data_IF_472527678803
#
_entry.id   IF_472527678803
#
_cell.length_a   1.000
_cell.length_b   1.000
_cell.length_c   1.000
_cell.angle_alpha   90.00
_cell.angle_beta   90.00
_cell.angle_gamma   90.00
#
_symmetry.space_group_name_H-M   'P 1'
#
loop_
_entity.id
_entity.type
_entity.pdbx_description
1 polymer ?
#
# COMPACT_ATOMS: atom_id res chain seq x y z
N UNK A 1 -13.96 -15.38 -9.86
CA UNK A 1 -12.68 -15.72 -10.91
C UNK A 1 -12.27 -14.51 -11.85
N UNK A 2 -12.16 -13.56 -12.04
CA UNK A 2 -11.69 -12.78 -12.58
C UNK A 2 -10.61 -11.63 -11.77
N UNK A 3 -11.14 -11.85 -9.88
CA UNK A 3 -10.13 -11.18 -9.03
C UNK A 3 -8.75 -12.67 -9.45
N UNK A 4 -9.27 -13.58 -9.25
CA UNK A 4 -8.31 -14.77 -8.97
C UNK A 4 -7.05 -14.88 -10.12
N UNK A 5 -7.85 -14.47 -11.32
CA UNK A 5 -6.78 -14.47 -12.69
C UNK A 5 -5.78 -13.13 -12.54
N UNK A 6 -6.18 -11.97 -11.86
CA UNK A 6 -5.56 -11.16 -11.79
C UNK A 6 -4.67 -10.99 -10.79
N UNK A 7 -4.71 -11.72 -9.60
CA UNK A 7 -3.81 -12.01 -8.21
C UNK A 7 -3.14 -13.17 -8.90
N UNK A 8 -2.96 -14.20 -9.60
CA UNK A 8 -2.18 -15.03 -10.70
C UNK A 8 -1.43 -14.34 -11.23
N UNK A 9 -1.63 -13.24 -11.82
CA UNK A 9 -0.76 -12.12 -12.60
C UNK A 9 -0.09 -11.56 -11.96
N UNK A 10 -0.76 -10.84 -10.97
CA UNK A 10 0.42 -10.01 -10.11
C UNK A 10 1.34 -10.72 -9.01
N UNK A 11 0.90 -12.12 -8.48
CA UNK A 11 2.18 -13.20 -8.06
C UNK A 11 2.87 -13.54 -9.05
N UNK A 12 2.80 -14.10 -10.48
CA UNK A 12 3.74 -14.06 -11.26
C UNK A 12 4.58 -12.74 -11.78
N UNK A 13 4.18 -11.91 -11.88
CA UNK A 13 4.99 -10.21 -12.15
C UNK A 13 5.82 -10.05 -10.93
N UNK A 14 5.19 -10.30 -9.56
CA UNK A 14 6.30 -9.90 -8.64
C UNK A 14 7.44 -11.60 -8.58
N UNK A 15 6.94 -12.62 -8.80
CA UNK A 15 8.22 -13.56 -9.32
C UNK A 15 9.36 -13.53 -10.05
N UNK A 16 9.46 -12.43 -10.96
CA UNK A 16 10.46 -11.92 -11.64
C UNK A 16 11.32 -11.49 -11.23
N UNK A 17 12.69 -11.83 -11.40
CA UNK A 17 14.19 -11.18 -11.00
C UNK A 17 14.92 -12.24 -10.54
N UNK A 18 16.17 -12.07 -9.53
CA UNK A 18 16.62 -12.73 -8.75
C UNK A 18 16.27 -13.34 -7.66
N UNK A 19 15.50 -14.76 -7.49
CA UNK A 19 16.12 -15.26 -6.23
C UNK A 19 16.85 -14.90 -4.97
N UNK A 20 16.32 -14.34 -4.17
CA UNK A 20 17.12 -13.42 -3.16
C UNK A 20 18.01 -14.59 -2.05
N UNK A 21 17.37 -16.02 -2.24
CA UNK A 21 17.71 -17.07 -1.08
C UNK A 21 18.57 -17.86 -2.11
N UNK A 22 17.99 -18.02 -3.61
CA UNK A 22 19.09 -19.14 -4.22
C UNK A 22 19.77 -18.32 -5.22
N UNK A 23 20.04 -17.23 -5.14
CA UNK A 23 20.86 -16.96 -6.61
C UNK A 23 20.33 -16.46 -7.92
N UNK A 24 19.39 -17.44 -8.21
CA UNK A 24 18.47 -18.43 -9.60
C UNK A 24 17.96 -17.01 -10.03
N UNK A 25 18.37 -16.85 -11.18
CA UNK A 25 17.23 -15.38 -12.02
C UNK A 25 16.39 -16.43 -12.25
N UNK A 26 15.20 -15.89 -12.33
CA UNK A 26 13.46 -16.27 -12.35
C UNK A 26 12.95 -14.70 -13.46
N UNK A 27 12.38 -16.05 -14.70
CA UNK A 27 11.80 -14.82 -16.05
C UNK A 27 12.42 -14.14 -16.19
N UNK A 28 13.76 -13.82 -16.42
CA UNK A 28 14.19 -12.95 -16.74
C UNK A 28 14.44 -12.65 -18.38
N UNK A 29 14.41 -13.84 -19.03
CA UNK A 29 14.20 -14.04 -20.74
C UNK A 29 14.95 -13.15 -21.31
N UNK A 30 16.68 -13.38 -20.52
CA UNK A 30 17.72 -13.17 -21.07
C UNK A 30 18.47 -11.42 -21.42
N UNK A 31 17.04 -10.68 -20.51
CA UNK A 31 17.41 -9.75 -20.02
C UNK A 31 18.18 -8.55 -18.73
N UNK A 32 19.11 -8.46 -18.85
CA UNK A 32 19.89 -8.03 -17.68
C UNK A 32 19.11 -7.11 -16.35
N UNK A 33 17.92 -5.92 -17.22
CA UNK A 33 17.07 -4.88 -16.77
C UNK A 33 15.78 -6.19 -15.85
N UNK A 34 16.16 -7.44 -16.48
CA UNK A 34 14.52 -8.38 -15.31
C UNK A 34 15.41 -9.29 -14.49
N UNK A 35 16.48 -9.09 -14.14
CA UNK A 35 17.52 -9.95 -13.13
C UNK A 35 17.51 -9.03 -11.81
N UNK A 36 16.65 -7.79 -11.52
CA UNK A 36 16.43 -6.64 -10.58
C UNK A 36 14.79 -6.72 -10.29
N UNK A 37 14.34 -7.57 -11.09
CA UNK A 37 12.87 -7.88 -11.09
C UNK A 37 12.09 -6.43 -11.79
N UNK A 38 10.50 -6.40 -11.51
CA UNK A 38 10.08 -5.28 -11.42
C UNK A 38 9.57 -4.36 -10.61
N UNK A 39 10.11 -3.13 -10.42
CA UNK A 39 10.64 -2.38 -9.38
C UNK A 39 8.80 -1.80 -9.06
N UNK A 40 8.45 -2.38 -7.72
CA UNK A 40 7.37 -2.07 -7.02
C UNK A 40 6.42 -0.24 -7.69
N UNK A 41 7.23 0.69 -7.20
CA UNK A 41 6.98 2.06 -7.32
C UNK A 41 6.49 2.33 -8.80
N UNK A 42 7.25 2.21 -9.57
CA UNK A 42 7.19 2.19 -10.88
C UNK A 42 6.23 1.32 -11.20
N UNK A 43 5.43 -0.12 -10.74
CA UNK A 43 4.31 -0.99 -11.34
C UNK A 43 3.34 0.05 -11.22
N UNK A 44 3.13 0.39 -9.98
CA UNK A 44 2.15 0.92 -8.94
C UNK A 44 1.85 2.56 -9.87
N UNK A 45 2.74 3.26 -10.16
CA UNK A 45 2.28 4.23 -10.79
C UNK A 45 2.22 4.48 -12.02
N UNK A 46 2.74 3.64 -12.83
CA UNK A 46 2.08 3.12 -14.03
C UNK A 46 0.42 2.55 -14.17
N UNK A 47 0.30 1.60 -12.98
CA UNK A 47 -0.88 0.44 -13.15
C UNK A 47 -1.99 1.37 -12.93
N UNK A 48 -1.91 2.55 -11.65
CA UNK A 48 -2.94 3.49 -11.62
C UNK A 48 -2.86 5.04 -11.91
N UNK A 49 -1.52 5.41 -11.64
CA UNK A 49 -1.51 6.56 -12.19
C UNK A 49 -1.34 7.12 -13.53
N UNK A 50 -0.48 6.11 -14.45
CA UNK A 50 -0.20 6.58 -15.58
C UNK A 50 -1.50 5.58 -16.04
N UNK A 51 -2.31 4.76 -15.54
CA UNK A 51 -3.63 4.34 -16.56
C UNK A 51 -4.28 5.45 -16.45
N UNK A 52 -4.78 6.04 -15.36
CA UNK A 52 -5.54 7.58 -15.49
C UNK A 52 -5.35 8.64 -16.39
N UNK A 53 -3.96 8.97 -16.66
CA UNK A 53 -3.45 9.43 -17.75
C UNK A 53 -4.38 9.19 -18.97
N UNK A 54 -4.01 8.00 -19.34
CA UNK A 54 -4.63 7.52 -20.63
C UNK A 54 -6.05 7.34 -20.86
N UNK A 55 -6.70 7.45 -19.45
CA UNK A 55 -8.29 7.27 -19.44
C UNK A 55 -8.39 9.03 -19.84
N UNK A 56 -7.99 9.97 -19.00
CA UNK A 56 -7.84 11.36 -19.31
C UNK A 56 -7.77 11.71 -20.32
N UNK A 57 -7.07 10.84 -21.40
CA UNK A 57 -6.66 11.28 -23.09
C UNK A 57 -7.89 10.91 -24.09
N UNK A 58 -8.64 9.51 -23.87
CA UNK A 58 -9.91 9.06 -24.39
C UNK A 58 -10.85 9.92 -23.94
N UNK A 59 -11.10 10.33 -23.03
CA UNK A 59 -12.32 11.00 -22.18
C UNK A 59 -12.05 12.40 -22.21
N UNK A 60 -11.11 12.70 -23.10
CA UNK A 60 -10.84 14.70 -23.06
C UNK A 60 -11.85 15.46 -23.14
N UNK A 61 -12.91 14.98 -24.20
CA UNK A 61 -14.37 16.43 -24.32
C UNK A 61 -15.33 15.76 -23.55
N UNK A 62 -15.82 14.67 -23.02
CA UNK A 62 -16.70 14.77 -21.97
C UNK A 62 -16.37 15.15 -20.51
N UNK A 63 -14.75 14.65 -20.25
CA UNK A 63 -14.64 15.35 -19.14
C UNK A 63 -13.92 16.96 -19.27
N UNK A 64 -13.90 17.85 -20.08
CA UNK A 64 -13.73 19.05 -20.10
C UNK A 64 -15.09 19.74 -20.39
N UNK A 65 -16.09 19.18 -20.81
CA UNK A 65 -17.62 19.49 -20.10
C UNK A 65 -18.09 19.58 -18.63
N UNK A 66 -17.88 18.24 -17.92
CA UNK A 66 -18.19 17.93 -16.75
C UNK A 66 -17.44 19.05 -15.89
N UNK A 67 -15.89 19.37 -16.00
CA UNK A 67 -15.08 20.38 -15.49
C UNK A 67 -15.39 21.34 -15.59
N UNK A 68 -15.87 21.85 -16.54
CA UNK A 68 -16.52 23.40 -16.80
C UNK A 68 -17.71 23.34 -16.63
N UNK A 69 -18.69 22.53 -15.91
CA UNK A 69 -19.73 22.41 -15.40
C UNK A 69 -19.84 22.89 -14.12
N UNK A 70 -18.65 21.98 -13.37
CA UNK A 70 -18.06 22.15 -11.73
C UNK A 70 -17.30 23.28 -11.38
N UNK A 71 -16.58 24.06 -12.90
CA UNK A 71 -15.86 25.54 -12.25
C UNK A 71 -17.35 26.56 -12.59
N UNK A 72 -18.38 26.23 -12.98
CA UNK A 72 -19.37 26.89 -13.11
C UNK A 72 -19.95 26.71 -11.72
N UNK A 73 -20.27 25.51 -11.46
CA UNK A 73 -20.88 25.13 -9.89
C UNK A 73 -19.44 25.21 -8.63
N UNK A 74 -18.68 26.57 -8.98
CA UNK A 74 -18.06 27.37 -7.60
C UNK A 74 -19.16 27.19 -6.47
N UNK A 75 -19.89 26.02 -6.08
CA UNK A 75 -19.85 26.46 -4.76
C UNK A 75 -19.09 26.36 -3.55
N UNK A 76 -18.72 27.70 -3.41
CA UNK A 76 -17.18 28.34 -2.75
C UNK A 76 -16.19 26.54 -1.73
N UNK A 77 -15.84 26.17 -2.72
CA UNK A 77 -14.79 25.59 -1.99
C UNK A 77 -14.20 26.24 -0.56
N UNK A 78 -14.68 26.68 0.48
CA UNK A 78 -14.08 27.07 1.30
C UNK A 78 -13.41 26.61 2.47
N UNK A 79 -12.53 26.51 3.00
CA UNK A 79 -11.44 25.94 3.50
C UNK A 79 -12.48 25.70 4.61
N UNK A 80 -13.74 26.20 5.03
CA UNK A 80 -14.57 25.84 5.98
C UNK A 80 -15.59 24.88 5.32
N UNK A 81 -15.90 24.60 4.02
CA UNK A 81 -16.23 23.89 3.72
C UNK A 81 -15.81 22.06 3.22
N UNK A 82 -14.28 22.17 3.50
CA UNK A 82 -13.86 21.39 3.34
C UNK A 82 -13.36 20.59 4.95
N UNK A 83 -13.65 21.24 5.58
CA UNK A 83 -13.72 21.03 7.46
C UNK A 83 -14.87 19.54 7.40
N UNK A 84 -14.35 18.82 8.26
CA UNK A 84 -14.88 17.49 8.54
C UNK A 84 -16.34 17.99 9.34
N UNK A 85 -17.50 17.61 8.73
CA UNK A 85 -18.47 17.44 9.89
C UNK A 85 -18.70 17.27 11.11
N UNK A 86 -19.28 17.21 11.79
CA UNK A 86 -19.44 15.89 13.09
C UNK A 86 -20.03 14.77 12.54
N UNK A 87 -20.90 15.00 11.19
CA UNK A 87 -21.49 13.20 10.69
C UNK A 87 -19.98 12.86 9.90
N UNK A 88 -18.87 13.38 9.46
CA UNK A 88 -18.23 12.77 8.85
C UNK A 88 -17.15 12.24 9.32
N UNK A 89 -17.20 12.83 10.70
CA UNK A 89 -16.05 12.48 11.79
C UNK A 89 -16.49 11.08 12.59
N UNK A 90 -17.55 10.98 12.84
CA UNK A 90 -18.86 9.59 13.23
C UNK A 90 -17.90 8.89 11.97
N UNK A 91 -18.97 8.64 11.04
CA UNK A 91 -18.16 7.72 9.56
C UNK A 91 -16.86 7.63 9.30
N UNK A 92 -15.74 8.45 9.81
CA UNK A 92 -14.07 8.51 9.45
C UNK A 92 -13.74 7.16 10.66
N UNK A 93 -14.39 7.43 12.26
CA UNK A 93 -13.55 7.23 13.08
C UNK A 93 -13.64 5.54 13.43
N UNK A 94 -14.70 4.88 13.20
CA UNK A 94 -14.28 3.87 13.06
C UNK A 94 -13.36 2.39 12.02
N UNK A 95 -13.10 3.21 10.72
CA UNK A 95 -12.79 2.55 10.07
C UNK A 95 -11.27 3.44 10.41
N UNK A 96 -10.92 4.51 10.73
CA UNK A 96 -9.96 4.93 11.04
C UNK A 96 -9.40 4.17 12.39
N UNK A 97 -10.01 3.55 13.62
CA UNK A 97 -9.67 2.76 14.69
C UNK A 97 -9.33 1.45 13.90
N UNK A 98 -10.23 0.70 13.39
CA UNK A 98 -9.71 -0.59 12.85
C UNK A 98 -8.41 -0.94 12.07
N UNK A 99 -8.79 0.15 11.14
CA UNK A 99 -7.90 -0.08 9.96
C UNK A 99 -6.43 0.92 10.83
N UNK A 100 -5.94 1.52 11.81
CA UNK A 100 -4.86 1.61 12.45
C UNK A 100 -4.54 0.68 13.71
N UNK A 101 -5.30 -0.23 14.25
CA UNK A 101 -4.79 -1.31 14.85
C UNK A 101 -4.53 -2.57 13.91
N UNK A 102 -5.06 -2.33 13.28
CA UNK A 102 -4.68 -3.58 12.22
C UNK A 102 -3.18 -2.87 11.03
N UNK A 103 -2.81 -1.72 11.37
CA UNK A 103 -1.96 -1.33 10.33
C UNK A 103 -0.48 -1.26 11.26
N UNK A 104 -1.26 -0.57 12.80
CA UNK A 104 -0.14 -1.31 13.67
C UNK A 104 0.97 -2.68 13.72
N UNK A 105 -0.49 -3.47 13.58
CA UNK A 105 -0.12 -4.68 13.17
C UNK A 105 0.59 -5.37 12.12
N UNK A 106 0.31 -4.72 11.17
CA UNK A 106 0.89 -5.08 10.01
C UNK A 106 2.72 -4.32 10.59
N UNK A 107 2.29 -3.45 10.72
CA UNK A 107 3.65 -2.21 11.12
C UNK A 107 4.71 -3.50 11.63
N UNK A 108 4.70 -3.92 12.49
CA UNK A 108 5.24 -5.01 13.67
C UNK A 108 5.86 -5.84 12.79
N UNK A 109 5.02 -6.68 11.96
CA UNK A 109 5.22 -7.98 10.91
C UNK A 109 6.57 -7.10 10.25
N UNK A 110 7.95 -8.09 10.28
CA UNK A 110 8.98 -7.78 9.56
C UNK A 110 8.44 -7.91 7.84
N UNK A 111 9.18 -6.92 7.14
CA UNK A 111 8.92 -7.28 5.79
C UNK A 111 7.90 -6.44 5.22
N UNK A 112 6.42 -6.26 5.79
CA UNK A 112 5.28 -6.13 5.46
C UNK A 112 4.94 -4.14 5.02
N UNK A 113 5.88 -3.38 6.06
CA UNK A 113 5.68 -2.52 5.41
C UNK A 113 4.79 -1.50 5.36
N UNK A 114 4.77 0.05 5.28
CA UNK A 114 3.22 0.92 5.30
C UNK A 114 2.30 0.08 4.14
N UNK A 115 2.80 -0.04 2.87
CA UNK A 115 2.13 -0.15 1.93
C UNK A 115 1.53 -1.29 2.15
N UNK A 116 1.76 -2.15 2.33
CA UNK A 116 0.92 -3.39 2.68
C UNK A 116 -0.20 -2.90 3.67
N UNK A 117 0.37 -2.46 4.67
CA UNK A 117 -0.90 -1.61 6.44
C UNK A 117 -1.79 -1.19 4.90
N UNK A 118 -1.56 0.00 4.51
CA UNK A 118 -2.37 0.71 3.71
C UNK A 118 -3.67 0.00 2.72
N UNK A 119 -3.38 -1.00 1.92
CA UNK A 119 -3.68 -1.74 1.42
C UNK A 119 -4.98 -3.04 1.78
N UNK A 120 -4.03 -3.33 2.42
CA UNK A 120 -4.72 -4.22 4.03
C UNK A 120 -6.04 -3.56 4.47
N UNK A 121 -5.80 -2.38 4.85
CA UNK A 121 -6.60 -1.41 5.37
C UNK A 121 -7.80 -1.01 4.69
N UNK A 122 -7.62 -0.89 3.72
CA UNK A 122 -8.65 -0.49 2.14
C UNK A 122 -9.65 -1.63 1.67
N UNK A 123 -9.12 -2.60 1.85
CA UNK A 123 -9.46 -4.03 1.07
C UNK A 123 -10.17 -4.90 2.60
N UNK A 124 -9.97 -4.19 3.52
CA UNK A 124 -10.61 -4.73 5.02
C UNK A 124 -12.40 -3.39 5.02
N UNK A 125 -12.33 -2.43 4.58
CA UNK A 125 -12.97 -1.82 4.40
C UNK A 125 -14.34 -2.25 3.60
N UNK A 126 -13.67 -2.62 2.60
CA UNK A 126 -14.23 -3.26 1.00
C UNK A 126 -15.32 -4.19 1.36
N UNK A 127 -15.30 -4.99 2.57
CA UNK A 127 -15.81 -5.94 3.32
C UNK A 127 -17.29 -5.53 4.13
N UNK A 128 -17.13 -3.96 4.71
CA UNK A 128 -17.71 -3.38 5.27
C UNK A 128 -19.19 -2.11 4.68
N UNK A 129 -20.13 -1.81 5.26
CA UNK A 129 -20.99 -0.98 4.75
C UNK A 129 -20.07 0.57 4.61
N UNK A 130 -20.18 1.31 3.82
CA UNK A 130 -19.54 2.29 3.13
C UNK A 130 -21.42 3.54 2.90
N UNK A 131 -21.40 4.44 2.89
CA UNK A 131 -22.44 5.12 2.36
C UNK A 131 -22.34 5.58 1.12
N UNK A 132 -21.14 5.92 0.94
CA UNK A 132 -20.50 5.71 -0.54
C UNK A 132 -20.00 4.44 -0.86
N UNK A 133 -20.18 4.67 -2.62
CA UNK A 133 -19.29 3.01 -3.00
C UNK A 133 -17.83 3.38 -3.08
N UNK A 134 -17.32 2.34 -2.18
CA UNK A 134 -15.67 2.34 -2.51
C UNK A 134 -15.20 2.78 -3.69
N UNK A 135 -13.87 3.30 -3.97
CA UNK A 135 -13.77 3.94 -4.98
C UNK A 135 -14.14 5.13 -5.92
N UNK A 136 -15.41 5.49 -5.51
CA UNK A 136 -16.24 6.96 -5.87
C UNK A 136 -15.49 7.87 -4.53
N UNK A 137 -14.34 8.25 -4.50
CA UNK A 137 -13.66 8.88 -3.26
C UNK A 137 -14.08 8.87 -1.84
N UNK A 138 -15.24 7.77 -1.41
CA UNK A 138 -15.84 7.57 0.08
C UNK A 138 -14.49 7.87 0.59
N UNK A 139 -15.06 8.44 2.37
CA UNK A 139 -14.55 9.31 2.96
C UNK A 139 -13.63 8.08 3.78
N UNK A 140 -15.00 6.66 4.51
CA UNK A 140 -14.55 5.57 5.12
C UNK A 140 -13.26 4.52 4.45
N UNK A 141 -13.10 5.04 2.84
CA UNK A 141 -12.19 4.04 2.45
C UNK A 141 -10.78 4.82 2.27
N UNK A 142 -10.92 6.43 2.09
CA UNK A 142 -9.46 6.88 2.64
C UNK A 142 -9.17 6.90 3.92
N UNK A 143 -9.77 6.84 4.68
CA UNK A 143 -9.59 6.94 6.37
C UNK A 143 -8.95 5.49 6.88
N UNK A 144 -9.59 4.18 6.24
CA UNK A 144 -8.98 3.42 6.31
C UNK A 144 -7.87 2.79 5.43
N UNK A 145 -7.38 3.86 4.92
CA UNK A 145 -6.08 3.18 3.72
C UNK A 145 -4.91 3.85 4.72
N UNK A 146 -4.73 5.25 4.89
CA UNK A 146 -4.32 6.04 5.35
C UNK A 146 -4.50 6.14 7.03
N UNK A 147 -5.37 5.98 7.44
CA UNK A 147 -5.36 5.14 9.34
C UNK A 147 -4.38 4.28 9.17
N UNK A 148 -4.75 2.74 8.11
CA UNK A 148 -3.69 1.57 8.43
C UNK A 148 -1.95 2.02 7.46
N UNK A 149 -2.00 3.01 6.77
CA UNK A 149 -0.67 3.55 6.32
C UNK A 149 0.37 4.28 7.42
N UNK A 150 -0.60 5.36 8.35
CA UNK A 150 0.27 5.82 9.14
C UNK A 150 0.62 5.13 10.07
N UNK A 151 -0.77 4.12 11.04
CA UNK A 151 -0.17 3.14 11.72
C UNK A 151 0.98 2.22 11.53
N UNK A 152 0.88 1.62 10.20
CA UNK A 152 2.09 0.78 10.26
C UNK A 152 3.14 0.87 9.99
N UNK A 153 3.62 2.23 9.70
CA UNK A 153 4.80 3.51 9.59
C UNK A 153 5.68 3.54 10.72
N UNK A 154 4.64 3.69 11.68
CA UNK A 154 4.72 4.04 13.71
C UNK A 154 4.94 2.37 13.75
N UNK A 155 3.94 1.61 13.48
CA UNK A 155 4.54 -0.49 13.86
C UNK A 155 6.09 -0.70 13.49
N UNK A 156 6.25 -0.09 12.86
CA UNK A 156 7.78 -0.93 12.26
C UNK A 156 8.54 -0.37 12.69
N UNK A 157 8.75 0.98 13.97
CA UNK A 157 9.87 1.22 14.46
C UNK A 157 10.06 0.26 15.90
N UNK A 158 8.85 -0.32 16.38
CA UNK A 158 9.09 -1.41 17.50
C UNK A 158 9.81 -2.72 17.27
N UNK A 159 9.82 -3.33 16.42
CA UNK A 159 11.46 -4.50 15.74
C UNK A 159 12.23 -3.97 15.68
N UNK A 160 12.04 -2.54 15.10
CA UNK A 160 13.41 -2.16 14.37
C UNK A 160 14.42 -1.15 15.69
N UNK A 161 13.78 -0.70 16.75
CA UNK A 161 14.23 -0.19 17.86
C UNK A 161 14.38 -1.45 19.10
N UNK A 162 13.46 -2.11 19.04
CA UNK A 162 13.39 -2.90 20.31
C UNK A 162 14.51 -4.63 20.13
N UNK A 163 14.58 -5.02 18.63
CA UNK A 163 15.24 -6.06 18.08
C UNK A 163 16.37 -6.26 17.02
N UNK A 164 16.21 -4.70 16.54
CA UNK A 164 17.54 -4.20 15.28
C UNK A 164 16.92 -5.11 13.96
N UNK A 165 15.50 -5.68 14.03
CA UNK A 165 15.14 -6.18 12.99
C UNK A 165 14.43 -5.30 11.89
N UNK A 166 14.28 -4.48 10.69
CA UNK A 166 13.71 -3.75 9.97
C UNK A 166 12.61 -4.22 9.70
N UNK A 167 11.47 -3.16 9.78
CA UNK A 167 10.11 -3.88 8.85
C UNK A 167 10.15 -3.76 7.91
N UNK A 168 10.99 -3.11 6.87
CA UNK A 168 10.93 -2.64 5.22
C UNK A 168 12.64 -2.27 5.10
N UNK A 169 12.41 -2.31 3.73
CA UNK A 169 13.63 -1.43 2.73
C UNK A 169 13.89 0.28 3.77
N UNK A 170 12.71 0.93 4.08
CA UNK A 170 13.15 2.25 4.45
C UNK A 170 13.82 2.55 6.06
N UNK A 171 13.29 1.05 6.94
CA UNK A 171 13.79 0.75 8.21
C UNK A 171 15.20 0.91 8.06
N UNK A 172 15.44 -0.49 6.95
CA UNK A 172 17.14 -0.93 6.61
C UNK A 172 17.99 0.24 6.65
N UNK A 173 17.43 1.57 6.05
CA UNK A 173 17.90 2.57 5.71
C UNK A 173 18.49 3.02 7.21
N UNK A 174 17.51 3.08 7.84
CA UNK A 174 16.49 3.74 9.06
C UNK A 174 17.68 3.12 9.87
N UNK A 175 17.90 1.76 9.92
CA UNK A 175 19.04 1.25 11.27
C UNK A 175 20.21 1.30 10.87
N UNK A 176 20.79 1.46 9.32
CA UNK A 176 22.08 1.89 9.25
C UNK A 176 22.33 3.37 9.48
N UNK A 177 21.72 4.46 9.25
CA UNK A 177 21.67 5.43 10.00
C UNK A 177 21.97 5.52 11.12
N UNK A 178 21.11 4.98 12.24
CA UNK A 178 20.83 4.73 14.09
C UNK A 178 22.66 4.20 13.71
N UNK A 179 22.98 3.19 13.07
CA UNK A 179 24.06 2.64 13.68
C UNK A 179 25.47 3.54 13.11
N UNK A 180 25.13 4.31 12.29
CA UNK A 180 26.25 5.45 12.11
C UNK A 180 26.34 6.55 13.25
N UNK A 181 25.39 6.59 13.72
CA UNK A 181 25.03 7.63 14.68
C UNK A 181 25.86 6.87 16.21
N UNK A 182 26.13 6.11 15.88
CA UNK A 182 26.57 5.25 17.32
C UNK A 182 25.79 4.22 18.00
N UNK A 183 23.92 4.27 17.89
CA UNK A 183 22.89 4.38 18.63
C UNK A 183 23.00 2.50 17.88
N UNK A 184 23.35 1.63 18.72
CA UNK A 184 23.05 0.07 18.43
C UNK A 184 21.49 -0.36 18.76
N UNK A 185 20.63 -0.55 18.05
CA UNK A 185 19.11 -0.60 17.99
C UNK A 185 19.07 -2.26 18.85
N UNK A 186 18.33 -2.70 19.33
CA UNK A 186 18.20 -3.99 20.25
C UNK A 186 17.62 -3.35 21.71
N UNK A 187 16.81 -4.36 22.87
CA UNK A 187 16.99 -4.24 23.76
C UNK A 187 17.55 -2.90 24.79
N UNK A 188 19.08 -3.05 24.62
CA UNK A 188 19.97 -2.39 25.31
C UNK A 188 19.82 -0.75 24.80
N UNK A 189 19.27 -0.38 23.58
CA UNK A 189 19.33 1.01 23.49
C UNK A 189 18.00 1.67 24.67
N UNK A 190 17.28 0.80 24.62
CA UNK A 190 15.97 1.98 25.70
C UNK A 190 16.76 1.56 27.39
N UNK A 191 17.64 1.01 27.63
CA UNK A 191 18.60 1.17 28.89
C UNK A 191 19.56 2.30 28.93
N UNK A 192 20.39 1.99 27.73
CA UNK A 192 21.65 2.91 27.49
C UNK A 192 21.35 4.26 26.82
N UNK A 193 20.34 4.05 26.21
CA UNK A 193 20.63 5.56 25.53
C UNK A 193 18.87 5.74 25.66
N UNK A 194 18.06 5.48 27.11
CA UNK A 194 17.17 6.11 27.23
C UNK A 194 15.88 7.79 26.28
N UNK A 195 16.82 8.82 26.84
CA UNK A 195 16.89 10.02 26.43
C UNK A 195 16.53 10.12 24.46
N UNK A 196 17.27 9.19 23.78
CA UNK A 196 17.01 9.45 22.94
C UNK A 196 15.50 8.48 22.02
N UNK A 197 15.47 7.56 23.40
CA UNK A 197 14.48 6.51 22.93
C UNK A 197 12.71 7.19 23.23
N UNK A 198 12.84 7.70 24.22
CA UNK A 198 11.90 8.43 24.50
C UNK A 198 11.47 9.76 24.10
N UNK A 199 12.56 10.46 23.52
CA UNK A 199 12.60 11.55 22.65
C UNK A 199 12.01 11.24 21.37
N UNK A 200 12.24 10.06 20.75
CA UNK A 200 12.20 9.65 19.65
C UNK A 200 10.41 9.22 19.61
N UNK A 201 10.01 8.72 20.08
CA UNK A 201 8.65 8.10 21.02
C UNK A 201 7.85 9.41 20.84
N UNK A 202 8.22 10.47 21.52
CA UNK A 202 7.25 11.86 21.98
C UNK A 202 7.23 12.73 20.25
N UNK A 203 9.19 12.75 19.71
CA UNK A 203 8.70 13.41 18.45
C UNK A 203 7.80 12.70 17.82
N UNK A 204 7.50 11.51 18.03
CA UNK A 204 6.61 10.83 16.92
C UNK A 204 5.31 11.02 16.99
N UNK A 205 4.76 11.30 18.03
CA UNK A 205 3.82 12.08 18.40
C UNK A 205 3.06 13.68 17.92
N UNK A 206 4.52 14.42 18.22
CA UNK A 206 4.15 15.60 18.00
C UNK A 206 4.50 15.94 16.30
N UNK A 207 5.25 15.07 16.24
CA UNK A 207 5.04 15.15 14.57
C UNK A 207 4.10 14.92 13.19
N UNK A 208 2.67 14.00 14.30
CA UNK A 208 1.40 13.70 13.65
C UNK A 208 0.73 15.05 13.75
N UNK A 209 1.12 15.60 15.00
CA UNK A 209 0.28 17.03 15.53
C UNK A 209 0.34 18.10 14.25
N UNK A 210 2.03 18.27 14.08
CA UNK A 210 2.69 19.05 12.77
C UNK A 210 2.09 18.44 11.36
N UNK A 211 2.49 17.41 11.14
CA UNK A 211 1.71 16.41 9.82
C UNK A 211 0.83 17.08 9.59
N UNK A 212 -0.94 17.20 10.98
CA UNK A 212 -2.12 17.58 10.43
C UNK A 212 -2.33 18.93 10.34
N UNK A 213 -1.25 19.53 11.30
CA UNK A 213 -1.64 21.60 11.03
C UNK A 213 -0.86 21.85 9.32
N UNK A 214 0.15 21.11 8.79
CA UNK A 214 0.53 21.18 7.32
C UNK A 214 -0.24 20.94 6.57
N UNK A 215 -0.87 19.43 6.70
CA UNK A 215 -1.67 18.87 5.69
C UNK A 215 -2.88 20.28 5.67
N UNK A 216 -3.50 20.87 6.68
CA UNK A 216 -4.55 21.51 6.95
C UNK A 216 -4.21 22.84 5.96
N UNK A 217 -2.96 23.44 6.29
CA UNK A 217 -2.89 24.51 5.65
C UNK A 217 -2.52 24.24 3.85
N UNK A 218 -2.31 23.02 3.69
CA UNK A 218 -1.87 22.33 1.91
C UNK A 218 -3.32 21.86 1.24
N UNK A 219 -4.30 21.73 1.91
CA UNK A 219 -5.56 21.52 1.53
C UNK A 219 -6.27 22.75 0.15
N UNK A 220 -5.95 23.82 0.67
CA UNK A 220 -6.40 25.04 0.05
C UNK A 220 -5.80 24.96 -1.72
N UNK A 221 -4.41 24.87 -1.18
CA UNK A 221 -3.60 24.86 -2.39
C UNK A 221 -3.89 23.35 -3.18
N UNK A 222 -4.04 22.01 -3.05
CA UNK A 222 -4.63 21.33 -3.81
C UNK A 222 -6.09 21.45 -4.03
N UNK A 223 -6.86 21.89 -3.32
CA UNK A 223 -8.16 22.07 -4.17
C UNK A 223 -7.77 23.28 -5.54
N UNK A 224 -7.02 24.09 -5.53
CA UNK A 224 -6.82 24.46 -6.65
C UNK A 224 -6.09 23.81 -7.65
N UNK A 225 -5.51 22.96 -7.41
CA UNK A 225 -5.07 22.13 -8.52
C UNK A 225 -6.34 21.30 -9.09
N UNK A 226 -7.33 20.74 -8.70
CA UNK A 226 -8.91 20.40 -9.14
C UNK A 226 -9.22 21.34 -10.34
N UNK A 227 -8.67 22.98 -10.23
CA UNK A 227 -9.50 23.72 -11.21
C UNK A 227 -8.74 24.06 -12.71
N UNK A 228 -7.69 23.12 -12.41
CA UNK A 228 -6.22 23.12 -13.66
C UNK A 228 -7.50 22.38 -14.81
N UNK A 229 -7.23 22.91 -16.06
CA UNK A 229 -7.89 22.61 -17.29
C UNK A 229 -7.52 20.96 -17.86
N UNK A 230 -7.97 19.59 -17.83
CA UNK A 230 -7.08 18.61 -17.99
C UNK A 230 -6.02 18.67 -19.36
N UNK A 231 -6.30 19.40 -20.27
CA UNK A 231 -4.80 20.11 -21.41
C UNK A 231 -3.67 19.94 -20.48
N UNK A 232 -3.39 20.68 -19.14
CA UNK A 232 -2.67 21.21 -18.32
C UNK A 232 -2.01 20.09 -17.52
N UNK A 233 -3.02 19.50 -17.25
CA UNK A 233 -2.61 18.07 -16.32
C UNK A 233 -2.19 16.58 -17.07
N UNK A 234 -2.54 16.50 -18.14
CA UNK A 234 -2.09 15.52 -18.88
C UNK A 234 -0.33 15.76 -18.99
N UNK A 235 0.31 16.48 -19.53
CA UNK A 235 1.28 16.56 -19.64
C UNK A 235 2.32 16.23 -18.21
N UNK A 236 1.74 17.59 -17.34
CA UNK A 236 2.27 17.42 -15.75
C UNK A 236 2.61 16.34 -15.18
N UNK A 237 0.93 15.86 -14.98
CA UNK A 237 1.00 13.92 -14.29
C UNK A 237 2.11 13.26 -15.30
N UNK A 238 2.01 13.19 -16.65
CA UNK A 238 2.81 12.35 -17.33
C UNK A 238 4.24 12.56 -16.70
N UNK A 239 4.71 14.34 -16.84
CA UNK A 239 5.91 14.26 -16.26
C UNK A 239 6.26 13.79 -14.71
N UNK A 240 5.21 14.20 -13.95
CA UNK A 240 5.79 13.70 -12.98
C UNK A 240 5.94 12.23 -12.50
N UNK A 241 4.82 11.68 -13.18
CA UNK A 241 5.02 9.78 -13.33
C UNK A 241 6.77 9.57 -13.76
N UNK A 242 6.76 10.24 -14.90
CA UNK A 242 8.20 9.90 -15.20
C UNK A 242 9.53 9.78 -14.33
N UNK A 243 9.59 10.87 -13.56
CA UNK A 243 9.93 11.95 -12.94
C UNK A 243 10.19 10.67 -11.46
N UNK A 244 9.22 10.42 -11.15
CA UNK A 244 9.05 9.49 -9.72
C UNK A 244 9.25 8.29 -10.12
N UNK A 245 9.09 7.63 -11.26
CA UNK A 245 9.47 6.46 -11.74
C UNK A 245 11.36 6.10 -11.75
N UNK A 246 11.60 6.92 -12.64
CA UNK A 246 13.00 7.17 -12.95
C UNK A 246 13.94 7.39 -11.04
N UNK A 247 13.06 8.79 -10.56
CA UNK A 247 13.91 8.89 -8.80
C UNK A 247 14.37 7.31 -7.86
N UNK A 248 13.25 6.83 -8.15
CA UNK A 248 13.44 5.46 -6.89
C UNK A 248 14.18 4.61 -7.69
N UNK A 249 14.71 4.14 -9.12
CA UNK A 249 15.56 3.12 -9.04
C UNK A 249 16.60 3.78 -10.17
N UNK A 250 16.62 5.35 -9.96
CA UNK A 250 17.94 5.93 -11.03
C UNK A 250 18.01 5.41 -12.06
N UNK A 251 17.16 4.60 -12.98
CA UNK A 251 17.33 4.13 -14.10
C UNK A 251 15.97 4.25 -15.38
N UNK A 252 16.28 4.22 -16.51
CA UNK A 252 15.06 4.16 -17.83
C UNK A 252 14.19 3.23 -17.68
N UNK A 253 14.58 2.09 -16.79
CA UNK A 253 14.12 0.57 -16.60
C UNK A 253 12.88 1.35 -16.07
N UNK A 254 13.31 1.97 -14.91
CA UNK A 254 11.76 2.10 -14.11
C UNK A 254 10.71 2.82 -15.19
N UNK A 255 10.89 3.53 -15.66
CA UNK A 255 9.82 4.62 -16.51
C UNK A 255 9.71 3.38 -17.51
N UNK A 256 9.66 2.79 -17.97
CA UNK A 256 9.46 1.91 -18.90
C UNK A 256 8.59 1.02 -18.40
N UNK A 257 8.93 0.47 -17.45
CA UNK A 257 8.04 -0.47 -16.53
C UNK A 257 6.65 0.77 -16.18
N UNK A 258 6.91 1.68 -16.06
CA UNK A 258 5.69 2.53 -15.54
C UNK A 258 4.64 2.78 -17.27
N UNK A 259 5.35 2.60 -18.12
CA UNK A 259 4.83 2.94 -19.32
C UNK A 259 3.91 1.68 -19.44
N UNK A 260 4.41 0.44 -19.24
CA UNK A 260 4.14 -0.66 -19.88
C UNK A 260 2.88 -1.18 -19.02
N UNK A 261 3.07 -0.54 -17.79
CA UNK A 261 1.84 -1.25 -16.03
C UNK A 261 0.82 -0.12 -16.61
N UNK A 262 0.97 0.72 -16.96
CA UNK A 262 -0.09 1.91 -16.75
C UNK A 262 -0.71 1.74 -18.52
N UNK A 263 -0.45 0.96 -19.17
CA UNK A 263 -1.12 0.41 -20.36
C UNK A 263 -1.71 -0.61 -20.05
N UNK A 264 -1.11 -2.05 -19.27
CA UNK A 264 -1.97 -3.38 -18.72
C UNK A 264 -3.25 -2.44 -17.90
N UNK A 265 -2.47 -1.48 -16.96
CA UNK A 265 -3.96 -0.91 -15.91
C UNK A 265 -4.49 -0.15 -16.87
N UNK A 266 -5.04 0.39 -17.84
CA UNK A 266 -5.57 0.92 -18.84
C UNK A 266 -6.54 -0.19 -19.66
N UNK A 267 -5.95 -1.59 -20.15
CA UNK A 267 -6.66 -2.36 -20.27
C UNK A 267 -7.43 -3.25 -19.38
N UNK A 268 -7.18 -3.30 -18.19
CA UNK A 268 -7.88 -3.94 -16.77
C UNK A 268 -8.85 -3.57 -16.79
N UNK A 269 -8.91 -2.06 -16.49
CA UNK A 269 -9.67 -0.84 -16.11
C UNK A 269 -11.11 -0.60 -17.14
N UNK A 270 -10.46 -0.93 -18.57
CA UNK A 270 -11.94 -0.69 -19.38
C UNK A 270 -12.28 -2.23 -19.34
N UNK A 271 -12.03 -3.42 -19.18
CA UNK A 271 -12.78 -4.30 -19.11
C UNK A 271 -13.19 -4.98 -18.07
N UNK A 272 -13.35 -3.73 -16.85
CA UNK A 272 -13.62 -3.84 -15.58
C UNK A 272 -12.98 -5.01 -15.11
N UNK A 273 -11.68 -5.17 -15.25
CA UNK A 273 -11.14 -6.44 -13.96
C UNK A 273 -9.89 -5.03 -12.56
N UNK A 274 -10.43 -5.14 -12.14
CA UNK A 274 -10.31 -4.76 -10.64
C UNK A 274 -8.75 -4.70 -10.70
N UNK A 275 -7.95 -3.84 -10.71
CA UNK A 275 -6.67 -3.62 -9.99
C UNK A 275 -5.92 -3.74 -9.01
N UNK A 276 -6.78 -3.57 -8.14
CA UNK A 276 -6.33 -4.01 -6.48
C UNK A 276 -6.28 -4.78 -5.89
N UNK A 277 -6.61 -5.63 -6.18
CA UNK A 277 -5.75 -7.55 -6.19
C UNK A 277 -4.66 -7.66 -6.80
N UNK A 278 -4.51 -7.07 -7.93
CA UNK A 278 -3.25 -7.51 -8.58
C UNK A 278 -1.84 -6.44 -7.69
N UNK A 279 -2.16 -5.41 -7.77
CA UNK A 279 -0.93 -4.81 -6.70
C UNK A 279 -1.13 -5.22 -5.13
N UNK A 280 -1.93 -5.70 -4.67
CA UNK A 280 -1.85 -6.10 -3.59
C UNK A 280 -1.22 -7.83 -3.88
N UNK A 281 -1.44 -8.69 -4.55
CA UNK A 281 -0.59 -9.72 -5.03
C UNK A 281 0.82 -9.87 -5.25
N UNK A 282 1.26 -8.42 -5.71
CA UNK A 282 2.50 -8.11 -5.86
C UNK A 282 3.10 -7.68 -4.92
N UNK A 283 2.25 -6.92 -4.17
CA UNK A 283 3.24 -6.90 -2.68
C UNK A 283 3.63 -7.62 -2.02
N UNK A 284 2.41 -8.61 -1.78
CA UNK A 284 2.36 -9.72 -0.62
C UNK A 284 3.18 -10.95 -1.32
N UNK A 285 3.45 -11.14 -2.75
CA UNK A 285 3.97 -12.32 -3.13
C UNK A 285 5.58 -12.66 -2.67
N UNK A 286 6.29 -11.86 -2.71
CA UNK A 286 7.44 -11.67 -2.40
C UNK A 286 8.05 -12.40 -0.92
N UNK A 287 6.99 -11.65 0.04
CA UNK A 287 6.83 -11.34 1.44
C UNK A 287 6.64 -13.11 1.49
N UNK A 288 5.60 -13.42 1.51
CA UNK A 288 5.50 -15.07 1.59
C UNK A 288 5.92 -15.61 0.92
N UNK A 289 6.85 -15.83 -0.07
CA UNK A 289 7.94 -16.59 -0.24
C UNK A 289 9.00 -16.79 0.60
N UNK A 290 9.23 -15.22 0.68
CA UNK A 290 10.92 -15.03 1.72
C UNK A 290 10.15 -15.83 3.04
N UNK A 291 9.59 -15.31 3.29
CA UNK A 291 9.20 -15.62 5.32
C UNK A 291 9.28 -17.21 4.78
N UNK A 292 8.43 -18.11 3.84
CA UNK A 292 7.94 -19.47 3.66
C UNK A 292 8.92 -19.90 3.48
N UNK A 293 10.13 -19.43 3.01
CA UNK A 293 11.49 -20.03 2.42
C UNK A 293 12.13 -20.03 3.93
N UNK A 294 12.36 -19.09 4.72
CA UNK A 294 13.14 -19.26 5.95
C UNK A 294 12.53 -20.03 7.10
N UNK A 295 11.01 -19.86 6.90
CA UNK A 295 10.50 -21.03 7.75
C UNK A 295 10.93 -22.28 7.35
N UNK A 296 11.36 -22.89 6.12
CA UNK A 296 11.30 -24.01 5.45
C UNK A 296 13.30 -24.60 5.90
N UNK A 297 13.85 -23.58 5.76
CA UNK A 297 15.22 -23.38 6.22
C UNK A 297 15.27 -23.54 7.08
N UNK A 298 14.70 -22.96 8.46
CA UNK A 298 14.83 -23.42 10.07
C UNK A 298 14.39 -25.01 10.00
N UNK A 299 13.64 -25.67 9.32
CA UNK A 299 12.54 -26.54 9.35
C UNK A 299 13.80 -28.21 9.28
N UNK A 300 14.29 -27.25 8.23
CA UNK A 300 14.98 -28.57 7.70
C UNK A 300 14.06 -29.02 6.45
N UNK A 301 13.37 -28.07 5.74
CA UNK A 301 11.88 -28.80 5.12
C UNK A 301 10.41 -29.89 5.90
N UNK A 302 10.99 -29.59 7.30
CA UNK A 302 10.02 -30.11 7.63
C UNK A 302 8.29 -29.42 7.90
N UNK A 303 7.15 -29.57 6.97
CA UNK A 303 6.26 -28.75 7.70
C UNK A 303 5.95 -28.65 8.79
N UNK A 304 6.51 -29.93 10.22
CA UNK A 304 5.81 -29.29 11.36
C UNK A 304 5.83 -28.63 12.03
N UNK A 305 6.95 -27.01 11.89
CA UNK A 305 7.30 -25.96 12.27
C UNK A 305 6.21 -25.35 12.19
N UNK A 306 5.19 -25.40 11.34
CA UNK A 306 4.07 -25.02 11.65
C UNK A 306 2.87 -25.25 12.55
N UNK A 307 2.91 -26.15 12.89
CA UNK A 307 1.96 -26.80 14.05
C UNK A 307 2.97 -27.43 15.57
N UNK A 308 4.04 -26.84 15.31
CA UNK A 308 4.91 -27.32 16.58
C UNK A 308 4.77 -26.34 17.65
N UNK A 309 4.49 -24.68 17.76
CA UNK A 309 4.30 -23.95 18.17
C UNK A 309 2.75 -23.75 19.11
N UNK A 310 2.90 -23.19 19.98
CA UNK A 310 1.27 -22.94 20.55
C UNK A 310 0.38 -21.90 19.45
N UNK A 311 2.02 -20.70 19.37
CA UNK A 311 1.51 -19.11 18.41
C UNK A 311 1.11 -19.90 16.94
N UNK A 312 1.97 -20.51 16.83
CA UNK A 312 1.67 -20.64 14.58
C UNK A 312 0.36 -21.68 14.67
N UNK A 313 0.36 -22.68 15.71
CA UNK A 313 -0.83 -23.31 15.77
C UNK A 313 -2.03 -22.22 15.55
N UNK A 314 -2.36 -21.74 16.72
CA UNK A 314 -3.05 -20.43 16.97
C UNK A 314 -3.60 -20.02 15.52
N UNK A 315 -2.18 -19.21 14.90
CA UNK A 315 -2.59 -18.27 13.46
C UNK A 315 -2.84 -19.49 12.19
N UNK A 316 -2.36 -20.76 12.21
CA UNK A 316 -3.05 -21.58 11.40
C UNK A 316 -4.21 -21.86 11.59
N UNK A 317 -5.10 -22.13 12.49
CA UNK A 317 -6.45 -22.06 12.83
C UNK A 317 -7.30 -21.15 12.52
N UNK A 318 -6.67 -19.90 12.96
CA UNK A 318 -7.37 -18.99 12.31
C UNK A 318 -7.08 -18.61 11.07
N UNK A 319 -6.14 -18.82 10.26
CA UNK A 319 -6.17 -18.48 8.53
C UNK A 319 -6.84 -19.81 7.97
N UNK A 320 -6.93 -20.82 8.37
CA UNK A 320 -7.84 -22.33 7.53
C UNK A 320 -9.43 -21.01 8.26
N UNK A 321 -9.67 -20.79 9.20
CA UNK A 321 -10.98 -20.80 9.51
C UNK A 321 -11.13 -19.45 8.63
N UNK A 322 -10.31 -18.53 8.51
CA UNK A 322 -10.61 -17.18 7.15
C UNK A 322 -10.91 -17.91 5.97
N UNK A 323 -9.74 -19.03 5.54
CA UNK A 323 -10.23 -19.35 4.15
C UNK A 323 -11.59 -20.68 3.81
N UNK A 324 -12.27 -20.90 4.52
CA UNK A 324 -13.05 -22.25 5.36
C UNK A 324 -14.09 -21.21 5.04
N UNK A 325 -14.45 -19.78 5.96
CA UNK A 325 -15.29 -19.30 5.95
C UNK A 325 -15.81 -18.20 4.81
N UNK A 326 -14.51 -18.03 3.92
CA UNK A 326 -14.94 -17.38 3.04
C UNK A 326 -15.06 -18.24 1.57
N UNK A 327 -15.02 -19.35 1.73
CA UNK A 327 -15.76 -20.70 0.84
C UNK A 327 -16.80 -21.31 1.13
N UNK A 328 -17.09 -21.17 2.25
CA UNK A 328 -17.89 -22.08 2.62
C UNK A 328 -19.44 -20.61 2.55
N UNK A 329 -19.23 -19.72 2.84
CA UNK A 329 -20.32 -18.79 2.96
C UNK A 329 -20.85 -18.41 1.74
N UNK A 330 -20.58 -17.98 0.84
CA UNK A 330 -20.80 -18.00 -0.76
C UNK A 330 -21.51 -19.16 -1.39
N UNK A 331 -21.05 -20.64 -0.81
CA UNK A 331 -21.77 -21.57 -1.23
C UNK A 331 -23.16 -22.11 -0.51
N UNK A 332 -23.11 -21.49 0.54
CA UNK A 332 -24.44 -21.55 1.22
C UNK A 332 -25.33 -20.42 1.22
N UNK A 333 -24.86 -19.38 1.03
CA UNK A 333 -25.71 -18.14 0.10
C UNK A 333 -26.32 -18.80 -0.70
N UNK A 334 -25.42 -19.30 -2.07
CA UNK A 334 -26.17 -19.61 -3.30
C UNK A 334 -27.21 -20.82 -2.80
N UNK A 335 -26.66 -21.78 -2.11
CA UNK A 335 -27.70 -22.86 -1.97
C UNK A 335 -29.07 -22.32 -1.07
N UNK A 336 -28.86 -21.28 -0.24
CA UNK A 336 -30.23 -20.77 0.58
C UNK A 336 -31.28 -19.55 -0.32
N UNK A 337 -30.40 -19.30 -1.71
CA UNK A 337 -31.33 -18.15 -2.42
C UNK A 337 -31.65 -19.05 -4.10
N UNK A 338 -31.50 -20.53 -4.28
CA UNK A 338 -32.14 -21.54 -4.51
C UNK A 338 -32.90 -22.47 -4.01
#
# INVERSE_FOLDING_TARGET
VKGVVITCLGILLASMGMDTLSGAPRYEFGNMYLLGGIPFTPFVIGAVGFAQVINLINDRDSDNEKRAGAAKNQMKLSIRGSMLTGHDFKRLLPPAIRSGLLGTFIGVLPGAGATTGSFMGYAVQKKFKSEQPLGTGAIEGIAAAEGANNAAAAGAFAPLLALGIPGSGTGAVLLGGLMMWGLSPGPLLFQNEPDFCWGLIASLYLANLFTLAVAICVIPFLIQILSVPVKYMIPIITVVCMAGAYSTSNSLYGVIVMFLSGVVGYVLNKNNFPAAPMLLSFVLAPLLEDNMRKAFIISGGSLNIFFTRPITCVLMIIFFGIVIVSIVKPIIEKRKAK
#
